data_IF_114694231053
#
_entry.id   IF_114694231053
#
_cell.length_a   1.000
_cell.length_b   1.000
_cell.length_c   1.000
_cell.angle_alpha   90.00
_cell.angle_beta   90.00
_cell.angle_gamma   90.00
#
_symmetry.space_group_name_H-M   'P 1'
#
loop_
_entity.id
_entity.type
_entity.pdbx_description
1 polymer ?
#
# COMPACT_ATOMS: atom_id res chain seq x y z
N UNK A 1 21.37 11.68 -20.21
CA UNK A 1 21.39 12.35 -19.14
C UNK A 1 22.29 13.21 -19.11
N UNK A 2 21.81 14.42 -18.52
CA UNK A 2 22.77 15.75 -18.33
C UNK A 2 23.60 14.98 -16.61
N UNK A 3 25.10 15.47 -17.01
CA UNK A 3 25.82 15.24 -15.60
C UNK A 3 25.26 16.09 -14.19
N UNK A 4 24.29 17.13 -14.37
CA UNK A 4 23.58 17.49 -13.29
C UNK A 4 22.04 17.06 -13.14
N UNK A 5 21.38 16.73 -13.60
CA UNK A 5 20.64 15.83 -13.55
C UNK A 5 20.47 14.20 -13.16
N UNK A 6 21.74 14.24 -13.00
CA UNK A 6 22.17 12.68 -12.59
C UNK A 6 22.30 12.58 -10.83
N UNK A 7 22.65 14.43 -10.48
CA UNK A 7 22.79 14.51 -8.84
C UNK A 7 21.22 14.86 -8.44
N UNK A 8 20.30 15.00 -8.93
CA UNK A 8 19.12 14.89 -8.52
C UNK A 8 18.52 13.60 -8.49
N UNK A 9 18.61 12.55 -9.84
CA UNK A 9 18.36 11.17 -9.91
C UNK A 9 18.76 10.35 -9.10
N UNK A 10 20.29 10.62 -8.41
CA UNK A 10 21.20 9.60 -7.24
C UNK A 10 20.41 10.02 -5.82
N UNK A 11 20.07 11.30 -5.47
CA UNK A 11 19.20 11.83 -4.94
C UNK A 11 17.66 10.74 -4.64
N UNK A 12 17.21 10.68 -5.12
CA UNK A 12 15.78 10.40 -6.00
C UNK A 12 16.24 8.67 -5.39
N UNK A 13 17.17 7.55 -6.05
CA UNK A 13 17.57 6.83 -5.89
C UNK A 13 18.12 6.26 -4.51
N UNK A 14 18.71 6.83 -3.75
CA UNK A 14 18.91 6.76 -2.43
C UNK A 14 17.34 7.14 -1.84
N UNK A 15 16.67 7.77 -1.81
CA UNK A 15 15.39 7.90 -0.86
C UNK A 15 14.36 6.68 -1.66
N UNK A 16 14.17 6.65 -2.73
CA UNK A 16 13.18 5.31 -3.42
C UNK A 16 13.86 4.15 -3.00
N UNK A 17 15.17 3.66 -1.87
CA UNK A 17 15.45 2.71 -1.29
C UNK A 17 15.58 2.43 0.01
N UNK A 18 15.80 3.57 0.57
CA UNK A 18 15.01 4.31 1.89
C UNK A 18 16.40 3.94 2.58
N UNK A 19 17.22 4.88 1.50
CA UNK A 19 18.78 5.00 2.40
C UNK A 19 19.05 6.34 2.45
N UNK A 20 17.88 6.96 3.60
CA UNK A 20 17.75 8.59 3.66
C UNK A 20 19.39 9.09 4.08
N UNK A 21 19.80 8.56 5.04
CA UNK A 21 21.12 9.07 4.81
C UNK A 21 22.16 9.45 4.00
N UNK A 22 22.13 8.02 2.94
CA UNK A 22 22.87 8.20 2.01
C UNK A 22 22.63 9.81 0.98
N UNK A 23 21.41 9.55 1.30
CA UNK A 23 20.63 10.60 0.22
C UNK A 23 20.89 12.53 0.62
N UNK A 24 21.23 12.54 1.79
CA UNK A 24 21.69 13.22 2.80
C UNK A 24 22.85 13.72 2.86
N UNK A 25 23.78 12.63 3.06
CA UNK A 25 25.42 12.50 3.03
C UNK A 25 25.45 13.36 1.70
N UNK A 26 24.92 12.49 0.25
CA UNK A 26 25.12 13.29 -0.91
C UNK A 26 24.76 14.21 -2.08
N UNK A 27 23.64 14.70 -0.86
CA UNK A 27 23.10 16.29 -0.66
C UNK A 27 24.36 17.44 -0.10
N UNK A 28 24.89 16.33 1.11
CA UNK A 28 26.21 17.85 1.81
C UNK A 28 27.16 18.06 1.10
N UNK A 29 27.42 16.66 0.01
CA UNK A 29 28.93 17.04 -0.77
C UNK A 29 28.72 18.10 -1.64
N UNK A 30 27.51 18.33 -2.05
CA UNK A 30 27.26 19.38 -3.41
C UNK A 30 27.03 20.87 -2.46
N UNK A 31 27.61 20.95 -1.29
CA UNK A 31 27.54 22.66 -0.88
C UNK A 31 28.72 23.25 -0.99
N UNK A 32 29.66 22.62 -1.95
CA UNK A 32 30.73 23.69 -2.61
C UNK A 32 29.68 25.14 -3.15
N UNK A 33 31.00 25.71 -3.41
CA UNK A 33 30.23 26.92 -3.80
C UNK A 33 30.44 27.12 -5.62
N UNK A 34 28.71 27.38 -5.84
CA UNK A 34 27.97 27.16 -7.18
C UNK A 34 28.22 28.69 -8.18
N UNK A 35 27.77 28.76 -9.06
CA UNK A 35 27.69 30.22 -9.25
C UNK A 35 26.49 30.82 -8.86
N UNK A 36 25.56 30.25 -8.47
CA UNK A 36 24.54 31.20 -7.43
C UNK A 36 24.23 30.55 -5.86
N UNK A 37 25.08 30.67 -5.26
CA UNK A 37 25.40 30.01 -3.75
C UNK A 37 24.21 29.98 -2.99
N UNK A 38 23.20 31.03 -3.00
CA UNK A 38 22.34 31.05 -2.09
C UNK A 38 21.28 30.58 -2.29
N UNK A 39 20.89 30.54 -3.77
CA UNK A 39 19.64 29.70 -3.89
C UNK A 39 19.95 27.93 -4.01
N UNK A 40 20.91 27.68 -4.24
CA UNK A 40 21.61 26.49 -4.55
C UNK A 40 21.76 26.00 -3.23
N UNK A 41 21.76 26.63 -2.06
CA UNK A 41 22.09 26.05 -0.51
C UNK A 41 20.63 26.15 -0.08
N UNK A 42 19.40 27.25 -0.22
CA UNK A 42 18.36 26.88 0.05
C UNK A 42 17.90 25.80 -0.88
N UNK A 43 18.04 25.05 -1.73
CA UNK A 43 16.99 24.29 -2.31
C UNK A 43 17.76 22.62 -1.89
N UNK A 44 19.18 22.70 -1.90
CA UNK A 44 19.89 21.40 -0.99
C UNK A 44 19.33 21.13 0.28
N UNK A 45 19.13 22.49 0.97
CA UNK A 45 18.65 22.39 2.17
C UNK A 45 17.31 21.47 2.66
N UNK A 46 16.46 22.10 1.71
CA UNK A 46 15.26 21.51 1.84
C UNK A 46 14.91 20.06 0.98
N UNK A 47 15.86 19.97 0.41
CA UNK A 47 16.68 18.41 -0.14
C UNK A 47 16.67 17.24 1.37
N UNK A 48 17.47 17.63 2.37
CA UNK A 48 17.23 16.40 3.38
C UNK A 48 16.28 16.99 4.12
N UNK A 49 15.53 17.88 4.29
CA UNK A 49 13.98 18.03 4.71
C UNK A 49 13.03 17.01 4.37
N UNK A 50 13.45 16.99 3.20
CA UNK A 50 12.52 16.10 2.51
C UNK A 50 12.79 14.79 2.61
N UNK A 51 14.20 13.93 2.47
CA UNK A 51 14.72 12.78 2.70
C UNK A 51 14.06 12.46 4.51
N UNK A 52 14.22 13.69 5.23
CA UNK A 52 13.48 13.26 6.40
C UNK A 52 12.31 12.78 6.32
N UNK A 53 11.35 13.55 5.55
CA UNK A 53 9.41 13.89 5.50
C UNK A 53 9.10 12.38 4.81
N UNK A 54 9.92 12.22 3.67
CA UNK A 54 10.02 10.71 3.49
C UNK A 54 10.07 9.49 4.46
N UNK A 55 11.27 9.55 4.90
CA UNK A 55 10.91 8.55 6.19
C UNK A 55 10.16 8.55 7.31
N UNK A 56 10.10 9.73 7.52
CA UNK A 56 8.56 9.61 8.59
C UNK A 56 7.30 9.48 7.77
N UNK A 57 7.19 9.61 6.80
CA UNK A 57 5.97 9.40 6.07
C UNK A 57 5.90 7.48 5.62
N UNK A 58 7.10 6.95 5.60
CA UNK A 58 7.05 5.44 5.40
C UNK A 58 6.91 4.28 6.99
N UNK A 59 7.29 5.17 8.23
CA UNK A 59 6.54 5.10 9.32
C UNK A 59 4.71 5.10 10.01
N UNK A 60 4.30 5.46 9.18
CA UNK A 60 2.89 5.81 8.67
C UNK A 60 2.38 6.07 10.29
N UNK A 61 3.35 6.89 11.12
CA UNK A 61 2.73 7.62 12.36
C UNK A 61 1.67 8.78 12.50
N UNK A 62 1.78 9.07 11.01
CA UNK A 62 0.64 10.22 11.10
C UNK A 62 -0.67 9.69 11.16
N UNK A 63 -1.04 8.44 10.69
CA UNK A 63 -2.33 7.64 11.25
C UNK A 63 -2.51 7.68 12.43
N UNK A 64 -1.37 7.66 13.71
CA UNK A 64 -1.67 7.36 14.74
C UNK A 64 -1.54 8.55 15.99
N UNK A 65 -1.27 10.01 15.37
CA UNK A 65 -1.55 11.29 16.24
C UNK A 65 -2.70 12.04 16.72
N UNK A 66 -4.15 11.47 15.94
CA UNK A 66 -4.82 11.88 16.39
C UNK A 66 -5.51 11.74 17.56
N UNK A 67 -5.26 10.26 18.50
CA UNK A 67 -6.03 10.33 19.64
C UNK A 67 -5.05 10.05 20.54
N UNK A 68 -4.15 10.35 20.74
CA UNK A 68 -3.56 10.97 22.17
C UNK A 68 -2.60 12.05 22.06
N UNK A 69 -2.82 12.98 20.84
CA UNK A 69 -2.25 14.46 21.51
C UNK A 69 -3.55 15.58 21.87
N UNK A 70 -3.24 15.46 23.36
CA UNK A 70 -3.65 16.25 24.34
C UNK A 70 -2.64 17.56 24.20
N UNK A 71 -1.59 17.38 24.20
CA UNK A 71 -0.25 17.92 24.54
C UNK A 71 1.03 18.09 23.76
N UNK A 72 0.70 18.32 22.61
CA UNK A 72 1.99 18.42 21.28
C UNK A 72 1.37 19.31 20.12
N UNK A 73 1.85 20.25 20.13
CA UNK A 73 2.15 21.24 19.18
C UNK A 73 1.66 21.15 17.72
N UNK A 74 0.85 21.07 16.66
CA UNK A 74 0.04 20.88 15.71
C UNK A 74 1.28 20.59 14.52
N UNK A 75 2.52 20.02 14.45
CA UNK A 75 3.64 19.38 13.49
C UNK A 75 2.63 17.76 12.95
N UNK A 76 1.52 17.78 12.03
CA UNK A 76 1.57 16.84 11.26
C UNK A 76 2.46 16.93 10.24
N UNK A 77 2.76 15.48 10.14
CA UNK A 77 3.76 14.96 9.00
C UNK A 77 3.07 16.17 7.76
N UNK A 78 1.89 15.87 7.23
CA UNK A 78 0.95 17.20 5.98
C UNK A 78 1.66 18.43 6.24
N UNK A 79 1.70 18.82 7.47
CA UNK A 79 2.04 20.33 7.88
C UNK A 79 3.53 20.42 7.50
N UNK A 80 4.22 19.26 7.74
CA UNK A 80 5.67 19.44 7.07
C UNK A 80 5.71 19.63 5.66
N UNK A 81 5.19 18.27 4.77
CA UNK A 81 5.09 18.79 3.51
C UNK A 81 4.19 19.80 2.85
N UNK A 82 3.80 20.11 4.01
CA UNK A 82 3.01 21.87 3.04
C UNK A 82 3.90 22.85 3.13
N UNK A 83 4.60 22.84 3.98
CA UNK A 83 5.99 23.62 5.06
C UNK A 83 6.96 23.49 3.55
N UNK A 84 7.45 22.34 3.36
CA UNK A 84 8.23 22.47 2.06
C UNK A 84 8.10 22.78 0.73
N UNK A 85 6.76 22.45 0.50
CA UNK A 85 5.91 22.63 -0.96
C UNK A 85 6.51 24.59 -1.09
N UNK A 86 5.70 25.25 0.20
CA UNK A 86 5.82 26.24 -0.30
C UNK A 86 7.03 26.73 -0.32
N UNK A 87 8.23 26.10 0.71
CA UNK A 87 9.77 26.49 0.36
C UNK A 87 10.43 26.57 -0.71
N UNK A 88 10.00 25.26 -1.68
CA UNK A 88 10.51 25.32 -2.67
C UNK A 88 9.69 25.76 -3.96
N UNK A 89 8.30 26.52 -3.72
CA UNK A 89 7.86 27.44 -4.51
C UNK A 89 8.55 28.87 -4.77
N UNK A 90 8.82 28.93 -2.88
CA UNK A 90 9.62 30.52 -2.94
C UNK A 90 11.02 30.10 -3.68
N UNK A 91 11.51 28.82 -3.53
CA UNK A 91 13.05 28.60 -4.50
C UNK A 91 12.78 28.96 -6.15
N UNK A 92 11.71 28.01 -6.40
CA UNK A 92 11.29 28.55 -7.54
C UNK A 92 11.11 30.18 -8.48
N UNK A 93 10.07 30.50 -7.70
CA UNK A 93 9.66 31.70 -8.15
C UNK A 93 11.17 33.09 -7.86
N UNK A 94 12.26 32.53 -6.97
CA UNK A 94 12.97 33.70 -6.98
C UNK A 94 14.70 33.39 -8.23
N UNK A 95 14.17 32.36 -9.23
CA UNK A 95 15.02 31.86 -10.57
C UNK A 95 15.05 33.02 -11.55
N UNK A 96 16.50 33.58 -11.70
CA UNK A 96 16.31 34.74 -12.49
C UNK A 96 16.46 34.58 -13.60
N UNK A 97 16.52 33.55 -14.47
CA UNK A 97 16.84 33.05 -15.84
C UNK A 97 18.13 32.57 -16.37
N UNK A 98 19.08 32.27 -15.40
CA UNK A 98 20.21 32.22 -15.91
C UNK A 98 20.39 30.29 -16.01
N UNK A 99 20.93 29.55 -16.75
CA UNK A 99 20.85 28.15 -17.43
C UNK A 99 20.49 27.60 -15.98
N UNK A 100 21.21 27.52 -15.36
CA UNK A 100 21.66 27.16 -13.95
C UNK A 100 19.99 27.39 -13.19
N UNK A 101 19.41 28.68 -13.14
CA UNK A 101 18.23 28.65 -12.24
C UNK A 101 17.37 28.11 -12.98
N UNK A 102 17.26 28.01 -14.43
CA UNK A 102 16.02 26.89 -15.25
C UNK A 102 16.32 26.09 -14.77
N UNK A 103 17.26 25.65 -14.53
CA UNK A 103 17.29 23.84 -14.01
C UNK A 103 16.86 23.37 -12.71
N UNK A 104 17.15 24.62 -11.86
CA UNK A 104 16.59 24.42 -10.04
C UNK A 104 14.98 25.11 -10.35
N UNK A 105 14.65 25.81 -10.90
CA UNK A 105 13.48 26.14 -11.23
C UNK A 105 12.24 24.82 -12.05
N UNK A 106 13.16 23.94 -13.10
CA UNK A 106 12.46 22.87 -13.70
C UNK A 106 12.54 21.73 -12.18
N UNK A 107 13.57 21.43 -11.96
CA UNK A 107 13.75 20.25 -10.31
C UNK A 107 12.59 20.80 -9.31
N UNK A 108 12.75 22.25 -8.39
CA UNK A 108 11.54 22.74 -7.97
C UNK A 108 10.13 22.62 -7.86
N UNK A 109 9.53 22.55 -9.46
CA UNK A 109 8.46 22.52 -9.51
C UNK A 109 7.75 20.98 -9.91
N UNK A 110 8.84 19.69 -10.40
CA UNK A 110 8.73 18.42 -10.10
C UNK A 110 8.52 18.23 -8.70
N UNK A 111 9.16 18.63 -8.20
CA UNK A 111 9.62 18.40 -6.29
C UNK A 111 7.74 18.54 -6.03
N UNK A 112 7.34 20.41 -6.14
CA UNK A 112 6.29 20.31 -5.59
C UNK A 112 5.06 19.69 -6.13
N UNK A 113 4.89 18.73 -7.53
CA UNK A 113 4.36 18.16 -7.99
C UNK A 113 4.07 16.47 -7.43
N UNK A 114 5.25 16.19 -6.95
CA UNK A 114 5.66 15.00 -6.00
C UNK A 114 4.90 15.28 -4.76
N UNK A 115 5.01 16.26 -3.89
CA UNK A 115 5.27 16.51 -2.92
C UNK A 115 3.43 16.49 -2.40
N UNK A 116 2.78 17.16 -3.82
CA UNK A 116 1.31 17.38 -3.35
C UNK A 116 0.77 15.95 -3.96
N UNK A 117 1.01 15.00 -4.70
CA UNK A 117 0.93 13.85 -4.70
C UNK A 117 1.28 12.87 -3.18
N UNK A 118 2.45 13.49 -2.68
CA UNK A 118 2.37 12.34 -1.61
C UNK A 118 1.55 13.17 -0.08
N UNK A 119 0.97 14.12 -0.11
CA UNK A 119 -0.30 14.97 0.82
C UNK A 119 -1.56 13.87 0.41
N UNK A 120 -1.38 14.01 -0.97
CA UNK A 120 -2.99 13.10 -1.37
C UNK A 120 -3.27 11.73 -1.18
N UNK A 121 -1.47 11.69 -1.16
CA UNK A 121 -1.56 9.81 -0.08
C UNK A 121 -1.69 9.44 1.08
N UNK A 122 -1.33 10.76 2.02
CA UNK A 122 -1.77 10.66 3.25
C UNK A 122 -2.89 11.19 3.41
N UNK A 123 -3.75 11.43 2.49
CA UNK A 123 -5.80 11.86 2.85
C UNK A 123 -6.25 10.67 2.39
N UNK A 124 -5.75 9.82 1.22
CA UNK A 124 -6.05 8.46 1.11
C UNK A 124 -5.77 7.44 2.70
N UNK A 125 -4.37 7.21 2.86
CA UNK A 125 -4.41 6.42 4.18
C UNK A 125 -5.18 6.95 5.26
N UNK A 126 -5.40 8.12 5.65
CA UNK A 126 -6.21 8.81 6.59
C UNK A 126 -7.55 8.23 6.38
N UNK A 127 -8.31 8.16 5.22
CA UNK A 127 -9.51 7.72 5.00
C UNK A 127 -9.49 6.36 4.99
N UNK A 128 -9.13 5.97 4.42
CA UNK A 128 -8.86 4.24 4.62
C UNK A 128 -8.95 4.05 6.24
N UNK A 129 -8.16 4.63 7.14
CA UNK A 129 -8.05 4.54 8.54
C UNK A 129 -9.16 4.55 8.88
N UNK A 130 -10.01 5.80 8.61
CA UNK A 130 -11.09 6.38 9.26
C UNK A 130 -12.76 5.69 8.96
N UNK A 131 -12.08 4.63 7.69
CA UNK A 131 -13.48 3.75 7.27
C UNK A 131 -13.44 2.66 7.86
N UNK A 132 -11.98 2.40 8.28
CA UNK A 132 -11.57 1.19 9.46
C UNK A 132 -12.42 0.86 10.73
N UNK A 133 -12.39 2.15 11.15
CA UNK A 133 -12.89 2.36 12.52
C UNK A 133 -14.04 2.20 12.58
N UNK A 134 -14.98 3.17 11.69
CA UNK A 134 -16.57 2.86 11.37
C UNK A 134 -16.98 2.29 11.14
N UNK A 135 -16.52 0.66 11.04
CA UNK A 135 -17.26 -0.18 10.51
C UNK A 135 -17.83 -0.01 9.20
N UNK A 136 -17.61 1.02 8.04
CA UNK A 136 -18.12 1.43 7.27
C UNK A 136 -16.97 1.19 5.98
N UNK A 137 -16.57 0.11 5.59
CA UNK A 137 -15.53 -0.70 4.56
C UNK A 137 -16.26 -1.13 3.44
N UNK A 138 -16.83 0.29 2.87
CA UNK A 138 -17.45 0.14 1.39
C UNK A 138 -15.55 -0.26 0.04
N UNK A 139 -15.47 -1.00 -0.05
CA UNK A 139 -14.13 -1.41 -0.94
C UNK A 139 -14.08 -0.24 -2.04
N UNK A 140 -15.42 -0.59 -2.99
CA UNK A 140 -15.59 0.70 -3.83
C UNK A 140 -14.97 2.14 -4.11
N UNK A 141 -15.40 2.54 -2.87
CA UNK A 141 -15.64 4.18 -2.79
C UNK A 141 -14.08 3.99 -1.77
N UNK A 142 -13.17 3.51 -1.30
CA UNK A 142 -11.89 3.44 -1.32
C UNK A 142 -11.05 3.36 -2.83
N UNK A 143 -11.59 2.19 -3.52
CA UNK A 143 -10.91 2.17 -5.09
C UNK A 143 -10.71 3.38 -5.87
N UNK A 144 -12.31 3.74 -5.77
CA UNK A 144 -12.63 4.98 -6.37
C UNK A 144 -11.78 5.98 -6.19
N UNK A 145 -11.18 6.39 -4.67
CA UNK A 145 -10.36 7.39 -4.22
C UNK A 145 -8.61 7.10 -4.64
N UNK A 146 -8.42 5.64 -5.04
CA UNK A 146 -6.72 5.25 -4.96
C UNK A 146 -6.94 5.46 -7.04
N UNK A 147 -8.02 5.16 -7.74
CA UNK A 147 -8.19 6.06 -9.23
C UNK A 147 -7.82 7.43 -9.44
N UNK A 148 -8.71 7.74 -8.50
CA UNK A 148 -8.77 9.88 -8.61
C UNK A 148 -7.30 9.74 -7.85
N UNK A 149 -6.50 9.68 -7.27
CA UNK A 149 -5.29 10.03 -6.39
C UNK A 149 -4.43 9.52 -8.33
N UNK A 150 -4.19 8.48 -8.64
CA UNK A 150 -3.41 7.57 -9.71
C UNK A 150 -3.39 8.69 -11.33
N UNK A 151 -5.20 8.82 -12.02
CA UNK A 151 -5.34 9.71 -12.22
C UNK A 151 -5.32 11.13 -12.44
N UNK A 152 -5.25 11.53 -11.25
CA UNK A 152 -4.31 13.12 -10.83
C UNK A 152 -3.01 13.25 -10.98
N UNK A 153 -2.21 12.03 -10.28
CA UNK A 153 -1.05 12.56 -10.67
C UNK A 153 -0.42 11.62 -12.01
N UNK A 154 -1.22 11.10 -12.49
CA UNK A 154 -0.24 9.77 -13.94
C UNK A 154 0.65 10.91 -14.66
N UNK A 155 0.61 12.12 -15.25
CA UNK A 155 1.10 12.94 -15.74
C UNK A 155 2.38 14.21 -15.58
N UNK A 156 2.20 14.00 -14.11
CA UNK A 156 2.99 14.60 -12.61
C UNK A 156 4.60 14.34 -12.82
N UNK A 157 5.49 15.06 -12.00
CA UNK A 157 7.43 15.10 -11.90
C UNK A 157 7.66 13.77 -12.93
N UNK A 158 7.46 14.17 -13.95
CA UNK A 158 7.83 13.39 -15.39
C UNK A 158 9.16 12.88 -15.60
N UNK A 159 9.59 13.98 -14.68
CA UNK A 159 11.47 14.70 -15.25
C UNK A 159 12.00 13.20 -14.97
N UNK A 160 13.01 13.44 -15.90
CA UNK A 160 14.66 12.08 -15.72
C UNK A 160 14.68 11.97 -13.92
N UNK A 161 15.23 12.88 -13.61
CA UNK A 161 15.55 12.95 -12.56
C UNK A 161 14.77 12.41 -11.03
N UNK A 162 13.34 12.72 -11.68
CA UNK A 162 12.47 12.00 -10.37
C UNK A 162 12.11 10.78 -10.72
N UNK A 163 12.44 10.00 -11.95
CA UNK A 163 11.95 9.06 -12.22
C UNK A 163 11.57 7.47 -10.95
N UNK A 164 12.95 7.09 -10.06
CA UNK A 164 12.67 6.69 -8.95
C UNK A 164 11.75 6.71 -7.89
N UNK A 165 11.71 8.25 -7.25
CA UNK A 165 10.71 8.88 -6.89
C UNK A 165 9.22 8.20 -7.63
N UNK A 166 9.17 8.69 -8.97
CA UNK A 166 8.11 8.49 -9.74
C UNK A 166 7.62 6.80 -9.41
N UNK A 167 8.51 5.87 -9.68
CA UNK A 167 8.29 4.49 -9.54
C UNK A 167 7.90 3.77 -8.36
N UNK A 168 8.59 4.74 -7.00
CA UNK A 168 8.44 3.92 -5.95
C UNK A 168 6.58 4.87 -5.36
N UNK A 169 6.25 6.06 -6.11
CA UNK A 169 5.16 6.30 -5.38
C UNK A 169 3.72 5.84 -6.24
N UNK A 170 4.17 5.18 -8.29
CA UNK A 170 3.37 4.42 -8.98
C UNK A 170 3.00 3.04 -8.48
N UNK A 171 4.14 2.52 -7.53
CA UNK A 171 4.57 1.10 -7.15
C UNK A 171 3.59 0.67 -5.91
N UNK A 172 3.34 2.00 -5.05
CA UNK A 172 2.70 2.12 -4.08
C UNK A 172 1.01 2.06 -4.79
N UNK A 173 0.94 3.17 -5.46
CA UNK A 173 -0.71 3.10 -5.77
C UNK A 173 -1.00 1.60 -6.61
N UNK A 174 -0.25 1.45 -7.74
CA UNK A 174 -1.04 -0.02 -7.83
C UNK A 174 -1.14 -1.12 -7.04
N UNK A 175 0.05 -1.30 -6.04
CA UNK A 175 -0.41 -2.52 -4.79
C UNK A 175 -1.76 -1.88 -4.04
N UNK A 176 -1.96 -0.97 -3.59
CA UNK A 176 -3.51 -0.64 -3.17
C UNK A 176 -4.17 -0.99 -4.43
N UNK A 177 -3.98 -0.65 -5.25
CA UNK A 177 -5.01 -0.67 -6.79
C UNK A 177 -5.40 -2.21 -6.80
N UNK A 178 -4.36 -2.78 -7.02
CA UNK A 178 -4.74 -4.29 -7.09
C UNK A 178 -5.46 -5.28 -5.95
N UNK A 179 -4.89 -4.79 -4.59
CA UNK A 179 -5.11 -5.44 -3.23
C UNK A 179 -6.65 -4.94 -3.39
N UNK A 180 -6.67 -3.62 -3.50
CA UNK A 180 -8.37 -2.95 -3.07
C UNK A 180 -9.43 -3.89 -4.53
N UNK A 181 -8.85 -3.84 -5.62
CA UNK A 181 -9.80 -4.21 -6.27
C UNK A 181 -10.07 -5.95 -6.06
N UNK A 182 -8.42 -6.88 -6.10
CA UNK A 182 -9.05 -8.20 -5.36
C UNK A 182 -10.57 -8.32 -4.33
N UNK A 183 -10.59 -7.08 -3.40
CA UNK A 183 -11.26 -7.35 -2.36
C UNK A 183 -12.94 -7.48 -3.13
N UNK A 184 -12.80 -6.55 -4.27
CA UNK A 184 -14.35 -5.97 -4.39
C UNK A 184 -14.74 -7.29 -5.28
N UNK A 185 -13.55 -8.63 -5.84
CA UNK A 185 -13.89 -9.42 -6.80
C UNK A 185 -13.53 -10.81 -5.93
N UNK A 186 -13.31 -10.65 -4.78
CA UNK A 186 -13.65 -11.55 -3.59
C UNK A 186 -15.00 -11.19 -3.29
N UNK A 187 -15.53 -10.03 -3.05
CA UNK A 187 -16.86 -10.15 -2.82
C UNK A 187 -17.79 -10.64 -3.90
N UNK A 188 -17.45 -10.88 -5.20
CA UNK A 188 -18.28 -11.19 -6.61
C UNK A 188 -17.87 -12.77 -6.96
N UNK A 189 -17.03 -13.18 -6.26
CA UNK A 189 -16.72 -14.77 -5.72
C UNK A 189 -15.73 -15.05 -7.58
N UNK A 190 -15.38 -13.73 -7.80
CA UNK A 190 -14.48 -13.75 -9.30
C UNK A 190 -13.49 -14.47 -8.76
N UNK A 191 -12.78 -16.21 -8.82
CA UNK A 191 -11.65 -16.71 -8.97
C UNK A 191 -10.27 -15.88 -9.68
N UNK A 192 -10.68 -16.32 -10.95
CA UNK A 192 -9.00 -16.22 -11.92
C UNK A 192 -8.92 -14.63 -11.64
N UNK A 193 -10.06 -13.37 -11.54
CA UNK A 193 -9.09 -12.15 -11.63
C UNK A 193 -8.54 -11.84 -10.57
N UNK A 194 -8.92 -12.24 -9.43
CA UNK A 194 -8.67 -12.23 -7.95
C UNK A 194 -7.23 -12.84 -7.93
N UNK A 195 -7.17 -14.33 -8.63
CA UNK A 195 -5.74 -14.57 -8.39
C UNK A 195 -4.89 -13.49 -9.02
N UNK A 196 -4.81 -13.35 -10.45
CA UNK A 196 -3.99 -12.71 -11.00
C UNK A 196 -3.87 -11.32 -10.47
N UNK A 197 -4.70 -10.59 -10.07
CA UNK A 197 -4.15 -9.24 -8.85
C UNK A 197 -3.55 -9.72 -8.00
N UNK A 198 -3.68 -10.70 -7.00
CA UNK A 198 -2.54 -11.22 -5.71
C UNK A 198 -1.45 -11.46 -6.13
N UNK A 199 -1.33 -12.06 -7.55
CA UNK A 199 -0.15 -12.35 -7.87
C UNK A 199 0.87 -11.03 -8.38
N UNK A 200 -0.18 -10.35 -9.00
CA UNK A 200 0.44 -8.87 -9.24
C UNK A 200 1.05 -8.24 -8.24
N UNK A 201 0.41 -8.27 -7.40
CA UNK A 201 0.57 -7.46 -6.01
C UNK A 201 1.82 -8.09 -5.08
N UNK A 202 1.60 -9.37 -5.15
CA UNK A 202 3.29 -10.35 -4.43
C UNK A 202 4.37 -9.29 -5.32
N UNK A 203 4.13 -10.07 -6.61
CA UNK A 203 5.50 -9.50 -7.47
C UNK A 203 5.89 -8.24 -7.49
N UNK A 204 4.95 -6.78 -7.35
CA UNK A 204 5.81 -5.95 -6.93
C UNK A 204 5.70 -5.67 -5.82
N UNK A 205 5.29 -6.31 -4.46
CA UNK A 205 5.68 -6.07 -3.44
C UNK A 205 7.38 -6.69 -3.32
N UNK A 206 7.52 -8.03 -3.77
CA UNK A 206 8.75 -8.61 -4.10
C UNK A 206 10.15 -7.35 -4.61
N UNK A 207 9.52 -7.18 -6.13
CA UNK A 207 10.02 -6.23 -6.68
C UNK A 207 10.79 -4.92 -5.48
N UNK A 208 9.76 -4.09 -4.97
CA UNK A 208 9.81 -2.91 -4.02
C UNK A 208 10.90 -3.41 -2.75
N UNK A 209 10.93 -4.82 -2.38
CA UNK A 209 11.58 -5.09 -1.19
C UNK A 209 12.76 -5.27 -1.74
N UNK A 210 13.45 -5.97 -2.78
CA UNK A 210 14.52 -6.34 -3.00
C UNK A 210 15.60 -4.92 -3.73
N UNK A 211 14.28 -3.49 -3.75
CA UNK A 211 15.35 -2.23 -3.90
C UNK A 211 15.48 -1.79 -2.95
N UNK A 212 15.36 -2.36 -1.93
CA UNK A 212 15.62 -1.35 -0.05
C UNK A 212 16.66 -2.02 -0.10
N UNK A 213 17.62 -0.92 0.12
CA UNK A 213 18.97 -1.18 0.46
C UNK A 213 19.03 -1.06 2.17
N UNK A 214 18.17 -0.53 2.63
CA UNK A 214 18.15 -0.35 4.53
C UNK A 214 18.29 -1.81 4.90
N UNK A 215 19.37 -2.06 5.02
CA UNK A 215 19.65 -3.12 5.72
C UNK A 215 20.65 -2.92 7.08
N UNK A 216 21.52 -1.61 6.74
CA UNK A 216 23.29 -1.11 7.14
C UNK A 216 22.99 -0.27 8.48
N UNK A 217 21.70 -0.47 9.36
CA UNK A 217 21.75 -0.25 10.96
C UNK A 217 21.94 -1.65 11.55
N UNK A 218 21.68 -2.60 10.95
CA UNK A 218 21.33 -4.19 11.56
C UNK A 218 22.41 -4.61 12.32
N UNK A 219 23.64 -4.22 12.57
CA UNK A 219 25.21 -4.44 12.91
C UNK A 219 24.81 -4.80 14.74
N UNK A 220 23.76 -4.33 15.09
CA UNK A 220 23.51 -4.28 16.87
C UNK A 220 22.50 -5.49 16.88
N UNK A 221 22.53 -6.46 16.42
CA UNK A 221 22.00 -7.82 17.13
C UNK A 221 21.83 -7.81 18.52
N UNK A 222 21.00 -7.82 19.30
CA UNK A 222 20.70 -8.54 20.52
C UNK A 222 19.41 -7.97 21.26
N UNK A 223 18.95 -6.91 20.79
CA UNK A 223 17.62 -6.93 21.90
C UNK A 223 16.45 -6.04 21.22
N UNK A 224 15.77 -5.52 20.11
CA UNK A 224 14.81 -5.84 19.14
C UNK A 224 14.33 -6.30 18.13
N UNK A 225 13.44 -7.03 18.64
CA UNK A 225 12.22 -8.14 17.65
C UNK A 225 11.73 -7.31 16.57
N UNK A 226 12.24 -5.89 16.12
CA UNK A 226 11.54 -5.40 15.38
C UNK A 226 11.51 -5.03 13.86
N UNK A 227 10.35 -6.06 13.11
CA UNK A 227 10.52 -6.25 12.01
C UNK A 227 11.23 -5.20 10.99
N UNK A 228 12.32 -5.14 10.16
CA UNK A 228 12.91 -4.41 9.73
C UNK A 228 12.92 -3.54 9.00
N UNK A 229 11.77 -3.98 7.86
CA UNK A 229 11.10 -3.34 6.90
C UNK A 229 10.17 -1.91 7.64
N UNK A 230 9.60 -0.93 6.58
CA UNK A 230 8.94 0.30 7.15
C UNK A 230 7.78 0.06 7.54
N UNK A 231 7.16 0.55 8.51
CA UNK A 231 5.70 0.74 8.66
C UNK A 231 4.83 -0.02 8.16
N UNK A 232 4.92 1.15 6.69
CA UNK A 232 4.04 1.12 5.95
C UNK A 232 4.34 -0.15 4.80
N UNK A 233 5.21 -0.70 4.91
CA UNK A 233 5.61 -1.71 3.72
C UNK A 233 5.16 -2.86 4.30
N UNK A 234 5.47 -3.29 5.98
CA UNK A 234 5.08 -4.10 6.36
C UNK A 234 3.06 -3.77 6.64
N UNK A 235 2.69 -2.96 6.66
CA UNK A 235 1.11 -2.69 6.73
C UNK A 235 0.53 -3.68 5.37
N UNK A 236 1.49 -2.87 3.95
CA UNK A 236 1.17 -3.51 3.04
C UNK A 236 1.06 -5.03 2.72
N UNK A 237 2.31 -5.37 3.19
CA UNK A 237 2.44 -6.52 3.27
C UNK A 237 1.20 -7.80 3.68
N UNK A 238 1.14 -7.31 4.68
CA UNK A 238 -0.21 -7.93 6.02
C UNK A 238 -1.29 -7.63 4.97
N UNK A 239 -1.77 -6.46 4.47
CA UNK A 239 -2.88 -6.40 3.77
C UNK A 239 -2.85 -7.58 2.87
N UNK A 240 -2.01 -7.97 2.17
CA UNK A 240 -1.72 -9.04 0.85
C UNK A 240 -2.07 -10.19 1.55
N UNK A 241 -1.54 -10.30 2.87
CA UNK A 241 -1.34 -11.66 3.33
C UNK A 241 -2.66 -11.23 3.99
N UNK A 242 -3.66 -10.56 4.36
CA UNK A 242 -5.01 -10.67 5.00
C UNK A 242 -6.12 -11.41 3.35
N UNK A 243 -5.96 -10.24 2.38
CA UNK A 243 -6.87 -10.77 1.31
C UNK A 243 -6.14 -12.26 0.88
N UNK A 244 -4.85 -12.51 0.93
CA UNK A 244 -4.99 -14.03 0.27
C UNK A 244 -5.67 -14.64 0.86
N UNK A 245 -5.16 -15.27 2.35
CA UNK A 245 -6.64 -15.47 3.78
C UNK A 245 -7.86 -15.70 3.62
N UNK A 246 -8.26 -14.99 2.87
CA UNK A 246 -9.64 -14.27 2.45
C UNK A 246 -9.98 -15.35 1.11
N UNK A 247 -9.15 -15.66 0.05
CA UNK A 247 -8.81 -15.91 -1.27
C UNK A 247 -9.17 -16.99 -1.42
N UNK A 248 -8.19 -17.81 -0.09
CA UNK A 248 -8.12 -19.59 0.06
C UNK A 248 -9.16 -19.84 0.88
N UNK A 249 -9.55 -18.71 1.91
CA UNK A 249 -10.88 -19.61 2.37
C UNK A 249 -11.88 -19.52 1.10
N UNK A 250 -12.32 -18.50 0.36
CA UNK A 250 -13.71 -18.64 -0.49
C UNK A 250 -13.40 -19.35 -1.69
N UNK A 251 -12.24 -19.97 -2.11
CA UNK A 251 -11.93 -20.55 -3.23
C UNK A 251 -11.32 -22.32 -2.93
N UNK A 252 -11.32 -22.47 -1.73
CA UNK A 252 -10.40 -23.51 -0.86
C UNK A 252 -10.93 -25.11 -1.58
N UNK A 253 -11.83 -24.62 -2.16
CA UNK A 253 -12.39 -25.75 -2.83
C UNK A 253 -12.07 -26.22 -4.43
N UNK A 254 -12.05 -25.20 -5.13
CA UNK A 254 -11.41 -24.57 -6.33
C UNK A 254 -9.89 -25.17 -6.15
N UNK A 255 -9.29 -24.44 -5.59
CA UNK A 255 -7.39 -24.45 -5.31
C UNK A 255 -7.37 -26.12 -4.85
N UNK A 256 -8.14 -27.03 -4.11
CA UNK A 256 -7.62 -28.32 -3.66
C UNK A 256 -8.09 -29.07 -4.97
N UNK A 257 -9.10 -28.64 -5.99
CA UNK A 257 -8.93 -29.20 -6.85
C UNK A 257 -8.48 -28.79 -8.24
N UNK A 258 -7.51 -27.77 -8.04
CA UNK A 258 -6.67 -27.31 -9.16
C UNK A 258 -5.28 -27.39 -8.92
N UNK A 259 -4.88 -28.32 -7.67
CA UNK A 259 -3.60 -27.92 -6.99
C UNK A 259 -3.51 -29.66 -6.82
N UNK A 260 -2.23 -30.01 -6.18
CA UNK A 260 -2.06 -31.44 -5.29
C UNK A 260 -2.00 -31.10 -4.24
N UNK A 261 -2.42 -32.36 -3.57
CA UNK A 261 -2.18 -32.31 -2.06
C UNK A 261 -1.31 -31.88 -1.36
N UNK A 262 0.23 -31.81 -2.02
CA UNK A 262 1.63 -31.42 -1.29
C UNK A 262 1.22 -29.48 -1.78
N UNK A 263 0.93 -29.41 -2.82
CA UNK A 263 1.27 -27.65 -2.84
C UNK A 263 -0.45 -27.35 -2.71
N UNK A 264 -1.45 -27.83 -1.90
CA UNK A 264 -2.41 -27.24 -1.47
C UNK A 264 -1.42 -26.99 0.17
N UNK A 265 -1.28 -28.13 0.69
CA UNK A 265 -0.49 -27.89 2.17
C UNK A 265 0.68 -26.61 1.88
N UNK A 266 1.43 -26.67 1.07
CA UNK A 266 2.45 -25.56 0.99
C UNK A 266 1.68 -23.88 0.82
N UNK A 267 0.74 -24.21 0.02
CA UNK A 267 -0.07 -22.59 0.05
C UNK A 267 -0.86 -22.24 1.29
N UNK A 268 -1.19 -23.16 1.48
CA UNK A 268 -1.64 -23.05 3.39
C UNK A 268 -0.68 -22.47 4.62
N UNK A 269 1.10 -23.47 3.91
CA UNK A 269 1.46 -22.65 5.08
C UNK A 269 2.05 -21.27 5.22
N UNK A 270 1.65 -20.63 4.05
CA UNK A 270 2.02 -19.55 3.47
C UNK A 270 0.39 -18.43 4.06
N UNK A 271 0.04 -18.89 4.26
CA UNK A 271 -1.07 -17.95 4.89
C UNK A 271 -0.85 -17.71 6.11
N UNK A 272 -1.37 -16.46 5.94
CA UNK A 272 -1.51 -15.50 7.63
C UNK A 272 -2.20 -16.08 8.32
N UNK A 273 -3.62 -16.24 7.84
CA UNK A 273 -4.23 -16.74 8.69
C UNK A 273 -5.04 -17.77 7.81
N UNK A 274 -5.10 -18.77 8.43
CA UNK A 274 -5.32 -20.21 7.78
C UNK A 274 -7.07 -20.66 8.35
N UNK A 275 -8.13 -19.83 7.78
CA UNK A 275 -9.23 -19.89 7.89
C UNK A 275 -9.79 -20.74 8.12
N UNK A 276 -9.82 -21.89 6.75
CA UNK A 276 -10.10 -23.07 6.30
C UNK A 276 -10.14 -23.83 7.47
N UNK A 277 -8.53 -24.43 8.10
CA UNK A 277 -8.06 -25.10 8.87
C UNK A 277 -8.89 -24.48 10.58
N UNK A 278 -9.08 -23.55 10.66
CA UNK A 278 -9.90 -23.00 11.77
C UNK A 278 -11.65 -23.59 11.66
N UNK A 279 -12.04 -23.37 10.36
CA UNK A 279 -13.29 -24.34 10.55
C UNK A 279 -13.62 -25.29 10.69
N UNK A 280 -12.59 -26.73 10.43
CA UNK A 280 -12.63 -27.85 10.14
C UNK A 280 -11.97 -27.92 11.97
N UNK A 281 -11.23 -27.69 12.35
CA UNK A 281 -10.55 -27.85 13.93
C UNK A 281 -11.81 -27.29 14.56
N UNK A 282 -12.59 -26.02 14.16
CA UNK A 282 -14.02 -25.88 15.33
C UNK A 282 -15.32 -27.36 14.87
N UNK A 283 -15.74 -27.65 13.80
CA UNK A 283 -16.15 -28.41 13.10
C UNK A 283 -15.88 -29.70 14.56
N UNK A 284 -14.74 -30.14 14.37
CA UNK A 284 -14.29 -31.73 14.87
C UNK A 284 -14.12 -31.20 16.31
N UNK A 285 -13.81 -29.76 16.90
CA UNK A 285 -13.92 -29.65 18.59
C UNK A 285 -15.29 -29.56 19.30
N UNK A 286 -16.17 -29.13 18.68
CA UNK A 286 -17.59 -29.67 18.75
C UNK A 286 -18.68 -30.31 18.14
N UNK A 287 -18.16 -31.11 17.55
CA UNK A 287 -18.81 -32.20 16.81
C UNK A 287 -19.89 -31.70 15.98
N UNK A 288 -20.16 -30.69 15.02
CA UNK A 288 -20.66 -29.79 14.65
C UNK A 288 -21.15 -30.53 12.80
N UNK A 289 -22.21 -30.73 12.74
CA UNK A 289 -22.47 -31.36 11.54
C UNK A 289 -21.79 -30.61 10.37
N UNK A 290 -22.32 -29.73 10.31
CA UNK A 290 -21.71 -28.77 8.98
C UNK A 290 -20.82 -27.42 9.70
N UNK A 291 -19.99 -26.83 8.68
CA UNK A 291 -19.84 -25.45 8.97
C UNK A 291 -19.64 -25.15 7.40
N UNK A 292 -20.93 -23.84 6.98
CA UNK A 292 -21.31 -23.77 5.81
C UNK A 292 -20.76 -22.02 5.67
N UNK A 293 -20.03 -21.72 4.33
CA UNK A 293 -19.96 -20.32 4.08
C UNK A 293 -21.25 -20.26 2.99
N UNK A 294 -22.35 -18.90 3.37
CA UNK A 294 -23.25 -18.80 2.57
C UNK A 294 -22.85 -17.56 1.70
N UNK A 295 -23.25 -17.07 0.65
CA UNK A 295 -23.00 -16.12 -0.97
C UNK A 295 -24.52 -15.69 -0.60
N UNK A 296 -24.72 -14.13 -0.47
CA UNK A 296 -26.09 -13.54 -0.95
C UNK A 296 -26.22 -13.36 -2.32
N UNK A 297 -24.89 -13.39 -2.75
CA UNK A 297 -24.95 -12.78 -4.21
C UNK A 297 -25.91 -14.47 -5.34
N UNK A 298 -26.73 -13.57 -5.92
CA UNK A 298 -27.53 -14.44 -7.02
C UNK A 298 -26.54 -14.93 -7.93
N UNK A 299 -25.59 -16.31 -7.84
CA UNK A 299 -25.30 -16.68 -9.20
C UNK A 299 -25.93 -16.47 -9.88
N UNK A 300 -25.66 -16.31 -11.01
CA UNK A 300 -26.64 -15.88 -12.57
C UNK A 300 -26.29 -17.17 -13.28
N UNK A 301 -27.66 -18.29 -12.82
CA UNK A 301 -27.86 -19.31 -13.34
C UNK A 301 -28.36 -19.32 -14.67
N UNK A 302 -26.97 -19.57 -15.59
CA UNK A 302 -27.78 -20.11 -16.84
C UNK A 302 -27.69 -21.68 -16.77
N UNK A 303 -28.96 -21.85 -16.59
CA UNK A 303 -29.61 -23.26 -16.07
C UNK A 303 -28.88 -24.18 -17.52
N UNK A 304 -28.23 -24.21 -18.46
CA UNK A 304 -28.06 -24.85 -19.40
C UNK A 304 -27.12 -26.16 -19.60
N UNK A 305 -25.86 -25.58 -18.47
CA UNK A 305 -24.76 -26.98 -18.32
C UNK A 305 -24.83 -27.70 -17.11
N UNK A 306 -25.77 -28.30 -16.75
CA UNK A 306 -25.72 -28.94 -16.00
C UNK A 306 -23.82 -29.89 -15.45
N UNK A 307 -22.92 -29.75 -16.09
CA UNK A 307 -21.97 -30.01 -15.71
C UNK A 307 -20.70 -29.57 -15.48
N UNK A 308 -20.68 -28.23 -14.93
CA UNK A 308 -19.48 -27.82 -14.26
C UNK A 308 -19.63 -26.81 -12.83
N UNK A 309 -19.19 -27.26 -12.13
CA UNK A 309 -18.42 -26.26 -10.93
C UNK A 309 -19.60 -26.52 -9.49
N UNK A 310 -19.00 -26.85 -8.43
CA UNK A 310 -19.53 -27.10 -7.08
C UNK A 310 -20.68 -26.21 -6.37
N UNK A 311 -21.53 -27.14 -6.70
CA UNK A 311 -23.00 -26.38 -5.86
C UNK A 311 -22.77 -26.62 -4.44
N UNK A 312 -22.70 -24.91 -4.22
CA UNK A 312 -23.01 -24.90 -2.52
C UNK A 312 -23.87 -25.04 -2.54
N UNK A 313 -24.74 -26.32 -2.37
CA UNK A 313 -26.55 -26.15 -1.83
C UNK A 313 -26.71 -27.44 -0.98
N UNK A 314 -26.70 -27.58 0.16
CA UNK A 314 -27.88 -28.79 0.56
C UNK A 314 -29.09 -28.44 0.98
N UNK A 315 -30.11 -28.30 0.69
CA UNK A 315 -31.24 -28.36 0.90
C UNK A 315 -31.70 -29.80 2.24
N UNK A 316 -32.53 -29.78 2.60
CA UNK A 316 -33.99 -30.58 2.66
C UNK A 316 -35.44 -28.86 3.15
N UNK A 317 -36.56 -29.20 3.13
CA UNK A 317 -37.24 -28.12 3.57
C UNK A 317 -37.70 -28.42 4.45
N UNK A 318 -37.74 -28.05 5.77
CA UNK A 318 -38.72 -27.78 6.87
C UNK A 318 -38.14 -27.00 8.09
N UNK A 319 -38.69 -26.02 8.35
CA UNK A 319 -38.75 -25.70 9.87
C UNK A 319 -37.87 -24.38 10.69
N UNK A 320 -37.83 -23.35 10.30
CA UNK A 320 -38.32 -22.16 11.83
C UNK A 320 -36.72 -22.08 12.59
N UNK A 321 -36.96 -20.37 12.54
CA UNK A 321 -36.44 -19.57 13.67
C UNK A 321 -34.99 -19.37 13.90
N UNK A 322 -34.24 -17.81 14.10
CA UNK A 322 -33.78 -17.33 14.84
C UNK A 322 -32.18 -17.59 15.58
N UNK A 323 -31.01 -16.75 15.29
CA UNK A 323 -30.86 -15.21 15.00
C UNK A 323 -28.94 -15.60 15.82
N UNK A 324 -28.29 -15.05 15.04
CA UNK A 324 -26.80 -14.01 15.19
C UNK A 324 -26.41 -13.30 14.14
N UNK A 325 -26.29 -12.01 14.38
CA UNK A 325 -26.04 -10.73 13.94
C UNK A 325 -24.72 -10.51 13.62
N UNK A 326 -23.78 -10.82 12.46
CA UNK A 326 -22.32 -9.75 12.52
C UNK A 326 -22.57 -9.15 11.29
N UNK A 327 -22.62 -7.55 11.36
CA UNK A 327 -22.45 -6.45 10.34
C UNK A 327 -21.33 -6.75 9.22
N UNK A 328 -22.33 -6.72 7.98
CA UNK A 328 -21.40 -6.23 7.07
C UNK A 328 -21.39 -7.60 6.15
N UNK A 329 -22.50 -8.19 5.33
CA UNK A 329 -22.61 -8.64 3.93
C UNK A 329 -22.27 -10.39 4.11
N UNK A 330 -22.04 -11.42 5.10
CA UNK A 330 -21.76 -12.34 5.53
C UNK A 330 -22.09 -13.10 6.60
N UNK A 331 -23.34 -14.07 7.05
CA UNK A 331 -23.66 -14.41 7.84
C UNK A 331 -23.61 -15.87 8.22
N UNK A 332 -22.65 -16.15 9.46
CA UNK A 332 -22.18 -17.81 9.88
C UNK A 332 -23.08 -18.27 10.37
N UNK A 333 -23.86 -19.60 10.20
CA UNK A 333 -24.72 -19.78 10.55
C UNK A 333 -24.65 -21.02 11.09
N UNK A 334 -24.49 -22.09 12.59
CA UNK A 334 -24.29 -22.40 13.30
C UNK A 334 -25.82 -23.69 13.65
N UNK A 335 -25.37 -24.74 12.92
CA UNK A 335 -26.52 -26.00 13.43
C UNK A 335 -25.12 -27.22 14.23
#
# INVERSE_FOLDING_TARGET
MEKDDEFLHIYWTHVSQLCYEKAKEHVEKEKEPKTSPILWMAFLNFLQQLALAEKNYMDIGFLQNKHKSFLRKDNSLRTIYEALKNDFKKVEDNCRGSAFDRRIHKWCKNIIQYITARVDLIDLYEKIYNLSINKQLHFDDIHNSIDTVIDKHKDDFTDISLTPARAVFSLECEILQELFTTLIDLQRLQFLPSLALIHGAHTRLAAWEGKMQSRESWKLGLVFKNSPLPALFQWLQKLKGTVLSKFSLYFHDTLAQQTTPSDMRHLCSKLHYDHYQKMVTFQRKYDASYVIILSDNQVSYDTRDYDSFPIIVSYPPTCFYIFSVVPTSWKLYLR
#
